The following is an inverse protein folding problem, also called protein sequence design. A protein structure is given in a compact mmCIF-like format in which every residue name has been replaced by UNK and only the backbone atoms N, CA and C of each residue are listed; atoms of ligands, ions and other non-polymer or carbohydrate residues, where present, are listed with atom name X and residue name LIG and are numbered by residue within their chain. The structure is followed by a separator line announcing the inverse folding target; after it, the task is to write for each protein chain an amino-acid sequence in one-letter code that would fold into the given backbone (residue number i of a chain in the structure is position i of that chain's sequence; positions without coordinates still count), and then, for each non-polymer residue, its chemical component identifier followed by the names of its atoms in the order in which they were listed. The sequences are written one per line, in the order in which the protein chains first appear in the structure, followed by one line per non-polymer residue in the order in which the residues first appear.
data_IF_777964596108
#
_entry.id   IF_777964596108
#
_cell.length_a   1.000
_cell.length_b   1.000
_cell.length_c   1.000
_cell.angle_alpha   90.00
_cell.angle_beta   90.00
_cell.angle_gamma   90.00
#
_symmetry.space_group_name_H-M   'P 1'
#
loop_
_entity.id
_entity.type
_entity.pdbx_description
1 polymer ?
#
# COMPACT_ATOMS: atom_id res chain seq x y z
N UNK A 1 5.74 -7.06 -2.29
CA UNK A 1 6.06 -6.13 -1.80
C UNK A 1 6.77 -5.97 -0.10
N UNK A 2 7.17 -5.30 0.25
CA UNK A 2 8.60 -5.07 1.11
C UNK A 2 9.34 -3.85 -0.22
N UNK A 3 10.43 -4.34 -0.21
CA UNK A 3 11.34 -3.33 -1.04
C UNK A 3 11.16 -3.60 -2.61
N UNK A 4 10.22 -4.16 -2.94
CA UNK A 4 9.36 -4.50 -4.17
C UNK A 4 8.47 -3.14 -4.62
N UNK A 5 8.03 -2.73 -3.58
CA UNK A 5 7.24 -1.72 -4.02
C UNK A 5 7.67 -0.14 -3.95
N UNK A 6 8.29 -0.34 -5.18
CA UNK A 6 8.80 1.31 -5.92
C UNK A 6 8.12 2.03 -6.18
N UNK A 7 8.65 3.07 -7.10
CA UNK A 7 7.93 4.17 -7.12
C UNK A 7 7.58 3.88 -8.89
N UNK A 8 8.56 2.83 -9.58
CA UNK A 8 8.37 2.99 -10.53
C UNK A 8 7.28 1.02 -10.77
N UNK A 9 7.22 0.46 -9.83
CA UNK A 9 6.38 -0.66 -9.91
C UNK A 9 4.93 -0.07 -9.51
N UNK A 10 4.73 0.74 -9.00
CA UNK A 10 3.67 1.35 -8.60
C UNK A 10 2.70 2.07 -9.57
N UNK A 11 3.73 2.75 -10.57
CA UNK A 11 3.51 3.66 -11.68
C UNK A 11 3.13 2.49 -12.97
N UNK A 12 3.97 1.34 -12.82
CA UNK A 12 3.03 0.30 -13.95
C UNK A 12 1.71 -0.15 -13.46
N UNK A 13 1.54 -0.32 -12.14
CA UNK A 13 0.48 -1.00 -12.13
C UNK A 13 -1.00 0.05 -11.59
N UNK A 14 -0.66 1.49 -11.49
CA UNK A 14 -1.60 2.13 -11.12
C UNK A 14 -1.99 2.54 -12.69
N UNK A 15 -0.94 2.36 -13.71
CA UNK A 15 -1.29 3.07 -14.87
C UNK A 15 -2.42 1.60 -15.90
N UNK A 16 -1.54 0.35 -15.14
CA UNK A 16 -2.22 -0.86 -15.87
C UNK A 16 -3.67 -0.47 -15.26
N UNK A 17 -4.24 -0.48 -13.92
CA UNK A 17 -5.25 -0.18 -13.30
C UNK A 17 -6.11 0.66 -14.29
N UNK A 18 -5.85 1.99 -14.17
CA UNK A 18 -6.21 2.91 -14.96
C UNK A 18 -6.62 2.59 -17.15
N UNK A 19 -5.75 1.62 -17.42
CA UNK A 19 -6.65 0.84 -18.61
C UNK A 19 -7.86 -0.10 -18.55
N UNK A 20 -7.63 -0.82 -17.52
CA UNK A 20 -8.81 -2.07 -17.15
C UNK A 20 -10.13 -1.46 -17.38
N UNK A 21 -10.93 -2.01 -18.08
CA UNK A 21 -12.48 -1.69 -18.47
C UNK A 21 -13.16 -2.37 -17.77
N UNK A 22 -12.81 -3.53 -16.61
CA UNK A 22 -13.67 -4.06 -16.13
C UNK A 22 -13.58 -4.08 -14.57
N UNK A 23 -12.98 -3.36 -13.95
CA UNK A 23 -12.86 -3.03 -13.08
C UNK A 23 -12.83 -1.83 -12.92
N UNK A 24 -13.46 -0.92 -12.25
CA UNK A 24 -13.29 0.62 -11.59
C UNK A 24 -12.50 0.87 -9.91
N UNK A 25 -11.96 -0.53 -9.38
CA UNK A 25 -11.81 -0.61 -7.72
C UNK A 25 -10.66 -1.80 -7.84
N UNK A 26 -9.64 -1.28 -7.07
CA UNK A 26 -8.55 -2.28 -6.50
C UNK A 26 -8.28 -1.91 -5.49
N UNK A 27 -7.98 -3.01 -4.63
CA UNK A 27 -7.53 -3.45 -3.20
C UNK A 27 -5.44 -3.02 -3.13
N UNK A 28 -5.29 -1.84 -2.31
CA UNK A 28 -3.46 -1.63 -2.58
C UNK A 28 -3.27 -2.30 -1.03
N UNK A 29 -2.82 -3.86 -1.21
CA UNK A 29 -2.77 -4.75 0.30
C UNK A 29 -1.14 -4.09 0.06
N UNK A 30 -0.88 -3.83 1.84
CA UNK A 30 0.35 -3.08 2.18
C UNK A 30 0.74 -3.95 3.76
N UNK A 31 1.48 -3.29 4.29
CA UNK A 31 2.09 -3.49 5.69
C UNK A 31 3.58 -2.64 5.99
N UNK A 32 2.89 -1.07 5.73
CA UNK A 32 3.30 -0.11 6.36
C UNK A 32 3.92 0.11 7.65
N UNK A 33 4.66 0.79 8.34
CA UNK A 33 5.15 0.89 9.68
C UNK A 33 6.98 0.47 10.04
N UNK A 34 6.87 1.16 11.22
CA UNK A 34 8.21 0.97 11.40
C UNK A 34 8.61 -0.86 12.10
N UNK A 35 10.17 -0.88 11.91
CA UNK A 35 10.42 -2.34 11.89
C UNK A 35 10.14 -2.38 13.25
N UNK A 36 9.49 -3.67 13.73
CA UNK A 36 9.15 -4.33 15.05
C UNK A 36 10.75 -4.68 16.06
N UNK A 37 10.27 -4.42 17.29
CA UNK A 37 11.25 -4.89 18.25
C UNK A 37 11.22 -6.39 18.33
N UNK A 38 12.48 -7.30 18.13
CA UNK A 38 12.26 -8.83 18.10
C UNK A 38 11.62 -9.25 19.77
N UNK A 39 11.69 -8.76 20.64
CA UNK A 39 11.49 -8.66 21.99
C UNK A 39 10.25 -8.17 22.60
N UNK A 40 9.28 -7.29 21.72
CA UNK A 40 8.48 -6.24 22.28
C UNK A 40 7.17 -5.96 21.14
N UNK A 41 7.96 -6.25 20.24
CA UNK A 41 6.51 -6.39 18.88
C UNK A 41 6.10 -7.95 19.04
N UNK A 42 4.81 -7.99 18.07
CA UNK A 42 4.26 -9.47 17.70
C UNK A 42 2.66 -9.07 17.93
N UNK A 43 1.84 -10.06 17.49
CA UNK A 43 0.35 -9.81 18.04
C UNK A 43 0.39 -11.05 18.88
N UNK A 44 -0.28 -10.92 19.96
CA UNK A 44 -0.66 -12.14 21.08
C UNK A 44 1.16 -12.25 21.62
N UNK A 45 1.40 -13.30 22.28
CA UNK A 45 2.07 -14.47 23.01
C UNK A 45 3.33 -13.97 21.97
N UNK A 46 3.25 -14.09 20.30
CA UNK A 46 4.46 -14.34 19.70
C UNK A 46 5.23 -13.01 19.43
N UNK A 47 6.90 -13.78 18.92
CA UNK A 47 7.79 -12.77 18.42
C UNK A 47 7.39 -12.31 17.46
N UNK A 48 7.26 -11.42 16.87
CA UNK A 48 6.78 -10.11 15.21
C UNK A 48 7.96 -11.22 14.47
N UNK A 49 7.20 -11.55 13.45
CA UNK A 49 7.77 -12.72 12.05
C UNK A 49 8.65 -12.19 11.02
N UNK A 50 9.60 -12.27 10.72
CA UNK A 50 11.13 -11.29 10.16
C UNK A 50 10.97 -10.12 9.30
N UNK A 51 9.48 -10.47 8.72
CA UNK A 51 9.12 -9.05 8.20
C UNK A 51 8.39 -8.31 8.58
N UNK A 52 7.94 -8.48 9.47
CA UNK A 52 7.49 -7.54 10.72
C UNK A 52 8.82 -6.90 11.27
N UNK A 53 9.98 -7.21 11.29
CA UNK A 53 10.83 -6.76 12.14
C UNK A 53 12.12 -6.22 11.00
N UNK A 54 12.01 -6.24 9.69
CA UNK A 54 12.33 -5.69 8.25
C UNK A 54 12.40 -4.33 8.34
N UNK A 55 13.28 -3.67 7.63
CA UNK A 55 13.11 -2.35 6.86
C UNK A 55 12.36 -2.54 5.82
N UNK A 56 11.39 -3.31 5.52
CA UNK A 56 10.18 -3.08 4.31
C UNK A 56 9.21 -2.77 5.07
N UNK A 57 8.72 -3.27 5.42
CA UNK A 57 7.35 -2.17 6.30
C UNK A 57 8.22 -0.68 6.28
N UNK A 58 8.81 0.17 6.78
CA UNK A 58 9.45 1.21 6.64
C UNK A 58 9.41 1.68 5.44
N UNK A 59 9.99 0.98 4.03
CA UNK A 59 10.53 1.39 3.29
C UNK A 59 9.03 1.75 2.18
N UNK A 60 8.10 0.82 2.63
CA UNK A 60 6.45 0.66 1.91
C UNK A 60 6.27 1.60 2.65
N UNK A 61 5.88 2.17 4.35
CA UNK A 61 5.49 3.05 5.11
C UNK A 61 6.33 4.73 4.13
N UNK A 62 7.25 4.94 4.01
CA UNK A 62 8.17 6.30 3.41
C UNK A 62 7.67 6.50 2.13
N UNK A 63 7.44 5.02 1.46
CA UNK A 63 6.73 5.52 0.00
C UNK A 63 5.45 5.88 0.03
N UNK A 64 4.58 5.55 0.72
CA UNK A 64 3.01 5.51 1.12
C UNK A 64 2.91 6.90 1.58
N UNK A 65 3.84 7.69 2.30
CA UNK A 65 3.72 9.03 2.74
C UNK A 65 4.54 9.80 1.88
N UNK A 66 5.14 9.36 0.84
CA UNK A 66 6.00 10.25 -0.49
C UNK A 66 4.72 11.29 -1.17
N UNK A 67 5.67 12.09 -1.30
CA UNK A 67 5.01 13.31 -2.09
C UNK A 67 4.50 12.86 -3.87
N UNK A 68 5.80 11.93 -4.33
CA UNK A 68 6.12 11.26 -5.34
C UNK A 68 4.35 10.45 -5.74
N UNK A 69 4.30 9.52 -4.67
CA UNK A 69 3.26 8.56 -4.34
C UNK A 69 1.77 9.08 -4.79
N UNK A 70 1.42 10.34 -3.93
CA UNK A 70 0.75 11.95 -3.95
C UNK A 70 0.48 11.79 -5.58
N UNK A 71 2.08 12.30 -6.34
CA UNK A 71 1.46 13.03 -7.43
C UNK A 71 1.21 11.41 -8.62
N UNK A 72 1.53 10.54 -8.13
CA UNK A 72 0.98 9.52 -9.19
C UNK A 72 -0.43 9.31 -9.24
N UNK A 73 -0.94 9.46 -7.81
CA UNK A 73 -2.51 9.67 -7.54
C UNK A 73 -3.41 10.41 -8.25
N UNK A 74 -2.50 11.17 -8.39
CA UNK A 74 -3.02 12.62 -9.01
C UNK A 74 -2.79 12.72 -10.71
N UNK A 75 -1.54 12.00 -11.11
CA UNK A 75 -1.67 12.11 -12.39
C UNK A 75 -2.49 10.98 -13.13
N UNK A 76 -3.06 9.81 -12.43
CA UNK A 76 -3.69 8.84 -12.85
C UNK A 76 -5.16 9.02 -12.57
N UNK A 77 -5.21 10.17 -12.44
CA UNK A 77 -7.18 10.52 -11.48
C UNK A 77 -7.48 9.01 -10.67
N UNK A 78 -6.55 8.83 -9.88
CA UNK A 78 -7.31 7.50 -8.74
C UNK A 78 -7.57 8.22 -7.25
N UNK A 79 -8.95 7.81 -7.26
CA UNK A 79 -8.93 8.47 -5.70
C UNK A 79 -8.66 7.28 -4.66
N UNK A 80 -8.01 7.46 -3.55
CA UNK A 80 -7.80 6.70 -2.67
C UNK A 80 -9.17 6.75 -1.69
N UNK A 81 -10.07 5.34 -1.34
CA UNK A 81 -10.74 5.45 -0.50
C UNK A 81 -10.88 4.14 0.56
N UNK A 82 -11.98 3.80 1.11
CA UNK A 82 -12.00 2.98 2.37
C UNK A 82 -12.74 1.99 1.89
N UNK A 83 -12.83 0.81 2.03
CA UNK A 83 -13.90 -0.17 2.02
C UNK A 83 -15.70 0.41 2.50
N UNK A 84 -15.45 1.15 2.86
CA UNK A 84 -17.35 2.14 3.26
C UNK A 84 -17.99 2.72 1.91
N UNK A 85 -16.66 3.17 0.93
CA UNK A 85 -16.78 3.77 -0.42
C UNK A 85 -17.53 2.82 -1.29
N UNK A 86 -17.02 1.53 -1.65
CA UNK A 86 -17.39 0.73 -2.23
C UNK A 86 -18.86 0.29 -2.62
N UNK A 87 -19.47 0.28 -1.53
CA UNK A 87 -20.85 0.27 -1.28
C UNK A 87 -21.82 1.61 -2.09
N UNK A 88 -21.45 2.69 -2.01
CA UNK A 88 -21.84 3.95 -2.31
C UNK A 88 -22.18 4.28 -3.96
N UNK A 89 -21.89 3.13 -4.70
CA UNK A 89 -21.54 3.68 -6.17
C UNK A 89 -23.01 3.21 -6.60
N UNK A 90 -24.32 2.90 -5.29
CA UNK A 90 -25.40 2.73 -6.13
C UNK A 90 -26.42 3.93 -5.49
N UNK A 91 -26.26 5.25 -6.49
CA UNK A 91 -27.20 5.89 -6.58
C UNK A 91 -27.71 6.56 -8.20
#
# INVERSE_FOLDING_TARGET
MGQAMTYDNLERRLKMFTLDTTSNIAELMCHPGYPSDTFIGGCGTGRPDEFSCSFDRQHEFDLLFSEEFRQLLTKYNIHLGTYADVDQCYI
#
